data_IF_339733768907
#
_entry.id   IF_339733768907
#
_cell.length_a   1.000
_cell.length_b   1.000
_cell.length_c   1.000
_cell.angle_alpha   90.00
_cell.angle_beta   90.00
_cell.angle_gamma   90.00
#
_symmetry.space_group_name_H-M   'P 1'
#
loop_
_entity.id
_entity.type
_entity.pdbx_description
1 polymer ?
#
# COMPACT_ATOMS: atom_id res chain seq x y z
N UNK A 1 -17.12 67.32 -15.82
CA UNK A 1 -16.40 67.12 -16.81
C UNK A 1 -14.95 66.74 -17.24
N UNK A 2 -13.96 67.32 -15.99
CA UNK A 2 -12.68 67.18 -15.98
C UNK A 2 -12.45 66.82 -15.00
N UNK A 3 -13.19 66.86 -14.10
CA UNK A 3 -13.17 66.10 -12.59
C UNK A 3 -13.55 64.36 -12.46
N UNK A 4 -14.54 64.28 -13.19
CA UNK A 4 -15.20 63.25 -13.60
C UNK A 4 -14.24 62.32 -14.32
N UNK A 5 -13.23 62.44 -14.98
CA UNK A 5 -12.29 61.82 -15.81
C UNK A 5 -11.21 61.57 -15.08
N UNK A 6 -10.54 62.33 -14.51
CA UNK A 6 -9.89 62.35 -13.16
C UNK A 6 -10.26 61.25 -12.32
N UNK A 7 -11.48 61.32 -11.58
CA UNK A 7 -11.76 60.24 -10.86
C UNK A 7 -12.03 59.08 -11.91
N UNK A 8 -12.08 58.73 -12.83
CA UNK A 8 -12.34 57.71 -13.48
C UNK A 8 -11.08 56.81 -13.54
N UNK A 9 -9.79 57.89 -13.83
CA UNK A 9 -8.29 57.37 -14.14
C UNK A 9 -8.14 56.87 -12.58
N UNK A 10 -8.53 57.54 -11.69
CA UNK A 10 -7.54 57.35 -10.32
C UNK A 10 -8.12 56.11 -10.00
N UNK A 11 -9.62 55.59 -10.12
CA UNK A 11 -10.41 54.08 -9.56
C UNK A 11 -9.54 53.17 -10.86
N UNK A 12 -9.84 53.31 -11.74
CA UNK A 12 -9.33 52.85 -13.43
C UNK A 12 -7.62 51.83 -12.68
N UNK A 13 -6.64 52.88 -11.96
CA UNK A 13 -5.56 53.05 -11.43
C UNK A 13 -5.58 51.92 -10.21
N UNK A 14 -6.44 52.16 -9.21
CA UNK A 14 -6.49 51.58 -7.97
C UNK A 14 -6.89 50.23 -8.22
N UNK A 15 -8.06 50.04 -9.10
CA UNK A 15 -8.15 49.02 -9.28
C UNK A 15 -7.27 47.49 -10.40
N UNK A 16 -6.83 48.40 -10.68
CA UNK A 16 -5.60 47.62 -11.88
C UNK A 16 -4.16 47.27 -10.70
N UNK A 17 -3.92 48.58 -9.28
CA UNK A 17 -2.83 47.57 -8.49
C UNK A 17 -3.74 46.37 -7.54
N UNK A 18 -4.88 46.43 -7.14
CA UNK A 18 -5.45 45.77 -6.59
C UNK A 18 -5.20 44.23 -7.54
N UNK A 19 -5.35 43.96 -8.58
CA UNK A 19 -5.44 42.80 -9.43
C UNK A 19 -3.95 42.32 -9.63
N UNK A 20 -2.86 43.25 -9.98
CA UNK A 20 -1.92 43.02 -9.41
C UNK A 20 -1.84 42.26 -8.22
N UNK A 21 -1.75 43.04 -7.40
CA UNK A 21 -1.79 42.11 -5.98
C UNK A 21 -2.28 41.05 -5.64
N UNK A 22 -3.50 40.42 -6.06
CA UNK A 22 -4.21 39.35 -6.60
C UNK A 22 -3.29 38.56 -7.20
N UNK A 23 -2.84 38.51 -8.53
CA UNK A 23 -2.28 38.00 -9.07
C UNK A 23 -0.78 37.55 -8.61
N UNK A 24 -0.28 38.36 -7.78
CA UNK A 24 1.21 37.91 -7.09
C UNK A 24 0.71 36.97 -5.58
N UNK A 25 -0.21 37.09 -4.64
CA UNK A 25 -0.89 36.78 -4.12
C UNK A 25 -1.00 34.85 -4.76
N UNK A 26 -2.21 34.70 -5.63
CA UNK A 26 -2.25 33.55 -6.50
C UNK A 26 -1.00 32.91 -6.51
N UNK A 27 -0.04 33.46 -7.55
CA UNK A 27 1.03 32.89 -7.56
C UNK A 27 2.54 32.48 -6.07
N UNK A 28 2.03 33.16 -5.49
CA UNK A 28 2.36 33.20 -4.16
C UNK A 28 1.91 31.84 -3.03
N UNK A 29 0.39 31.42 -3.66
CA UNK A 29 -0.07 30.38 -2.82
C UNK A 29 -0.19 29.21 -3.56
N UNK A 30 0.22 29.49 -4.96
CA UNK A 30 0.30 28.29 -5.80
C UNK A 30 1.46 27.39 -5.61
N UNK A 31 2.55 28.41 -5.54
CA UNK A 31 4.03 27.96 -5.14
C UNK A 31 3.95 27.09 -3.82
N UNK A 32 3.66 27.59 -2.52
CA UNK A 32 3.15 27.06 -1.42
C UNK A 32 2.60 25.81 -1.38
N UNK A 33 1.46 26.04 -2.68
CA UNK A 33 0.38 24.51 -2.51
C UNK A 33 1.45 23.54 -3.00
N UNK A 34 2.11 23.81 -3.80
CA UNK A 34 3.34 22.98 -4.29
C UNK A 34 4.38 22.31 -3.32
N UNK A 35 5.05 23.47 -2.84
CA UNK A 35 5.82 23.00 -1.70
C UNK A 35 5.08 22.44 -0.15
N UNK A 36 3.67 22.36 0.05
CA UNK A 36 3.45 21.47 0.54
C UNK A 36 2.79 20.38 0.49
N UNK A 37 2.59 20.16 -1.11
CA UNK A 37 1.97 19.02 -1.93
C UNK A 37 3.60 17.87 -1.51
N UNK A 38 4.73 18.48 -2.15
CA UNK A 38 5.84 17.76 -2.18
C UNK A 38 6.37 17.26 -0.66
N UNK A 39 5.98 18.04 0.26
CA UNK A 39 6.08 17.88 1.94
C UNK A 39 5.58 16.84 2.15
N UNK A 40 3.93 17.10 2.23
CA UNK A 40 3.15 15.79 2.43
C UNK A 40 3.00 14.16 1.58
N UNK A 41 3.95 14.92 0.56
CA UNK A 41 4.28 13.20 -0.21
C UNK A 41 5.84 12.80 0.38
N UNK A 42 6.01 13.51 0.78
CA UNK A 42 7.96 12.92 1.38
C UNK A 42 7.54 12.27 2.72
N UNK A 43 6.41 12.90 3.55
CA UNK A 43 6.22 13.06 5.09
C UNK A 43 5.57 11.28 4.39
N UNK A 44 4.57 11.38 3.37
CA UNK A 44 3.50 9.86 3.45
C UNK A 44 4.37 9.18 3.09
N UNK A 45 5.79 9.23 2.50
CA UNK A 45 6.64 7.98 2.19
C UNK A 45 7.30 7.63 3.15
N UNK A 46 8.19 8.05 4.10
CA UNK A 46 8.85 8.10 5.37
C UNK A 46 7.83 7.68 6.54
N UNK A 47 6.54 7.96 6.49
CA UNK A 47 5.94 7.31 7.69
C UNK A 47 5.67 5.71 6.92
N UNK A 48 5.27 5.93 5.92
CA UNK A 48 5.04 4.42 4.91
C UNK A 48 6.13 3.46 5.34
N UNK A 49 7.83 3.67 5.30
CA UNK A 49 9.01 3.16 5.71
C UNK A 49 8.87 2.59 7.12
N UNK A 50 9.04 3.70 7.82
CA UNK A 50 9.07 3.68 9.29
C UNK A 50 7.93 2.52 9.64
N UNK A 51 6.90 2.89 9.22
CA UNK A 51 5.66 1.58 9.72
C UNK A 51 6.11 0.14 9.30
N UNK A 52 6.82 0.01 8.30
CA UNK A 52 6.91 -1.47 7.65
C UNK A 52 8.47 -1.74 8.15
N UNK A 53 9.18 -0.88 8.52
CA UNK A 53 10.48 -1.26 9.17
C UNK A 53 10.41 -1.42 10.92
N UNK A 54 9.33 -0.59 11.74
CA UNK A 54 8.82 -1.00 13.00
C UNK A 54 8.10 -2.42 13.36
N UNK A 55 7.22 -2.99 12.20
CA UNK A 55 6.57 -4.11 11.60
C UNK A 55 7.32 -4.79 12.35
N UNK A 56 8.35 -5.19 10.77
CA UNK A 56 9.29 -6.41 11.14
C UNK A 56 10.93 -5.95 12.20
N UNK A 57 11.25 -5.15 12.46
CA UNK A 57 12.09 -4.90 13.92
C UNK A 57 10.89 -5.61 15.05
N UNK A 58 9.86 -5.39 15.16
CA UNK A 58 9.34 -5.85 16.39
C UNK A 58 8.93 -7.15 16.12
N UNK A 59 8.77 -7.83 15.08
CA UNK A 59 8.52 -9.29 15.00
C UNK A 59 9.85 -10.17 15.41
N UNK A 60 11.11 -9.30 15.01
CA UNK A 60 12.48 -9.96 14.60
C UNK A 60 13.04 -10.08 16.16
N UNK A 61 12.65 -8.80 17.09
CA UNK A 61 13.30 -8.87 18.17
C UNK A 61 12.43 -9.62 19.55
N UNK A 62 11.03 -10.58 18.86
CA UNK A 62 10.60 -11.47 19.62
C UNK A 62 10.83 -12.68 19.19
N UNK A 63 12.01 -13.37 19.62
CA UNK A 63 12.54 -14.78 19.42
C UNK A 63 11.16 -15.68 19.27
N UNK A 64 9.65 -16.26 19.96
CA UNK A 64 9.12 -16.63 19.51
C UNK A 64 8.10 -16.47 18.74
N UNK A 65 7.77 -15.17 18.14
CA UNK A 65 7.21 -14.34 16.92
C UNK A 65 8.17 -15.04 15.49
N UNK A 66 9.00 -14.85 15.19
CA UNK A 66 10.48 -15.16 14.76
C UNK A 66 10.25 -16.69 14.43
N UNK A 67 10.65 -17.30 15.29
CA UNK A 67 10.45 -19.19 15.24
C UNK A 67 9.27 -19.16 14.75
N UNK A 68 8.18 -19.05 14.99
CA UNK A 68 6.38 -19.19 14.42
C UNK A 68 6.80 -18.75 12.96
N UNK A 69 7.19 -17.14 13.08
CA UNK A 69 6.81 -16.68 11.30
C UNK A 69 7.81 -17.81 10.42
N UNK A 70 9.06 -18.01 10.86
CA UNK A 70 9.91 -19.41 10.40
C UNK A 70 9.37 -20.40 10.03
N UNK A 71 9.16 -21.47 10.83
CA UNK A 71 8.49 -22.64 10.98
C UNK A 71 6.93 -22.32 9.67
N UNK A 72 6.30 -21.69 10.26
CA UNK A 72 4.89 -21.22 9.26
C UNK A 72 5.15 -20.62 7.51
N UNK A 73 6.55 -20.43 7.44
CA UNK A 73 7.09 -20.10 6.03
C UNK A 73 7.90 -20.89 5.30
N UNK A 74 8.19 -21.78 6.06
CA UNK A 74 8.87 -23.28 5.94
C UNK A 74 7.77 -24.38 5.24
N UNK A 75 6.68 -24.46 6.07
CA UNK A 75 5.35 -25.23 5.84
C UNK A 75 3.97 -24.74 6.86
N UNK A 76 3.33 -24.21 6.17
CA UNK A 76 2.02 -24.38 7.07
C UNK A 76 1.87 -25.45 8.30
N UNK A 77 1.58 -26.38 7.77
CA UNK A 77 1.58 -27.82 8.28
C UNK A 77 2.31 -27.91 9.88
N UNK A 78 3.82 -27.04 9.65
CA UNK A 78 4.69 -27.15 10.90
C UNK A 78 4.00 -26.24 12.18
N UNK A 79 3.20 -25.43 11.91
CA UNK A 79 2.27 -24.79 13.27
C UNK A 79 1.23 -25.37 13.76
N UNK A 80 1.29 -25.51 15.31
CA UNK A 80 0.84 -26.27 16.36
C UNK A 80 -0.45 -25.75 16.88
N UNK A 81 -1.76 -26.33 15.95
CA UNK A 81 -3.01 -25.59 16.58
C UNK A 81 -3.50 -24.74 16.06
N UNK A 82 -4.89 -24.43 16.88
CA UNK A 82 -5.51 -22.72 16.34
C UNK A 82 -4.69 -21.99 16.57
N UNK A 83 -3.87 -21.75 17.77
CA UNK A 83 -3.65 -20.44 18.06
C UNK A 83 -2.12 -19.83 17.04
N UNK A 84 -0.72 -20.74 16.95
CA UNK A 84 -0.05 -20.77 15.81
C UNK A 84 -0.55 -20.11 14.68
N UNK A 85 -1.36 -20.95 13.92
CA UNK A 85 -2.40 -20.86 12.86
C UNK A 85 -2.78 -19.37 12.89
N UNK A 86 -3.64 -19.12 14.04
CA UNK A 86 -4.21 -17.70 14.06
C UNK A 86 -2.83 -16.58 13.77
N UNK A 87 -2.05 -16.67 14.80
CA UNK A 87 -0.48 -15.88 14.67
C UNK A 87 0.01 -15.23 13.56
N UNK A 88 -0.17 -16.88 12.89
CA UNK A 88 0.71 -16.71 11.54
C UNK A 88 -0.03 -15.86 10.67
N UNK A 89 -1.25 -16.24 10.68
CA UNK A 89 -2.22 -15.57 9.19
C UNK A 89 -2.47 -14.48 9.82
N UNK A 90 -2.12 -13.91 10.75
CA UNK A 90 -2.35 -12.21 11.57
C UNK A 90 -0.56 -11.16 10.68
N UNK A 91 -0.40 -12.02 11.01
CA UNK A 91 1.41 -11.91 11.01
C UNK A 91 1.09 -11.48 9.09
N UNK A 92 0.84 -12.83 8.61
CA UNK A 92 0.77 -12.61 6.69
C UNK A 92 -0.44 -11.52 6.51
N UNK A 93 -1.55 -11.36 6.91
CA UNK A 93 -2.32 -10.18 6.67
C UNK A 93 -1.79 -9.12 7.16
N UNK A 94 -0.91 -8.95 8.05
CA UNK A 94 -0.55 -7.36 8.32
C UNK A 94 0.48 -6.69 7.24
N UNK A 95 0.86 -7.80 6.98
CA UNK A 95 2.27 -7.97 5.58
C UNK A 95 1.69 -7.70 4.14
N UNK A 96 0.83 -8.34 4.18
CA UNK A 96 -0.46 -8.26 2.74
C UNK A 96 -1.36 -6.79 2.67
N UNK A 97 -1.69 -6.20 3.77
CA UNK A 97 -2.30 -4.82 4.42
C UNK A 97 -1.00 -3.98 3.56
N UNK A 98 0.16 -4.09 3.99
CA UNK A 98 1.10 -3.36 3.90
C UNK A 98 1.59 -3.33 2.41
N UNK A 99 1.74 -4.28 1.48
CA UNK A 99 1.67 -4.16 0.16
C UNK A 99 0.55 -3.73 -0.79
N UNK A 100 -0.77 -3.92 -0.12
CA UNK A 100 -2.36 -3.62 -0.64
C UNK A 100 -1.94 -1.91 -1.03
N UNK A 101 -1.68 -1.66 0.88
CA UNK A 101 -1.67 -0.34 0.88
C UNK A 101 -0.88 0.53 -0.34
N UNK A 102 0.77 -0.11 -0.54
CA UNK A 102 1.79 -0.02 -1.34
C UNK A 102 1.11 0.33 -2.81
N UNK A 103 0.13 -1.06 -3.19
CA UNK A 103 -0.09 -1.05 -4.35
C UNK A 103 -1.42 0.04 -4.60
N UNK A 104 -2.27 0.63 -3.82
CA UNK A 104 -3.33 1.45 -3.93
C UNK A 104 -2.54 2.87 -3.70
N UNK A 105 -1.23 3.24 -3.46
CA UNK A 105 -0.66 4.59 -3.72
C UNK A 105 0.07 4.74 -4.67
N UNK A 106 0.47 3.82 -5.47
CA UNK A 106 1.63 3.73 -6.33
C UNK A 106 2.10 4.66 -6.80
N UNK A 107 0.92 5.29 -7.68
CA UNK A 107 1.29 6.59 -8.17
C UNK A 107 1.39 7.70 -7.64
N UNK A 108 1.15 7.84 -6.37
CA UNK A 108 2.04 8.74 -5.31
C UNK A 108 3.26 8.58 -4.66
N UNK A 109 3.42 6.96 -4.30
CA UNK A 109 4.74 6.94 -3.94
C UNK A 109 5.88 7.09 -5.17
N UNK A 110 6.75 7.73 -4.65
CA UNK A 110 8.05 8.16 -5.61
C UNK A 110 9.03 6.75 -5.99
N UNK A 111 9.41 6.92 -7.08
CA UNK A 111 9.48 5.72 -7.69
C UNK A 111 9.18 4.45 -7.51
N UNK A 112 7.71 3.94 -7.13
CA UNK A 112 6.89 2.57 -7.48
C UNK A 112 6.80 2.34 -9.02
N UNK A 113 7.70 1.37 -9.52
CA UNK A 113 7.97 0.87 -10.20
C UNK A 113 7.17 -0.40 -10.40
N UNK A 114 6.17 -0.94 -11.63
CA UNK A 114 5.89 -2.11 -11.34
C UNK A 114 6.76 -3.34 -10.88
N UNK A 115 7.55 -3.00 -11.58
CA UNK A 115 9.10 -4.45 -10.73
C UNK A 115 9.14 -4.56 -8.92
N UNK A 116 8.66 -3.34 -8.15
CA UNK A 116 8.46 -3.71 -6.99
C UNK A 116 7.10 -4.45 -6.54
N UNK A 117 6.07 -4.33 -7.32
CA UNK A 117 4.79 -4.92 -6.96
C UNK A 117 5.31 -6.83 -7.20
N UNK A 118 6.19 -6.73 -8.50
CA UNK A 118 6.81 -7.94 -8.44
C UNK A 118 7.62 -8.60 -7.67
N UNK A 119 8.58 -7.59 -7.13
CA UNK A 119 9.78 -8.67 -6.44
C UNK A 119 8.86 -8.61 -5.07
N UNK A 120 8.12 -7.65 -4.59
CA UNK A 120 7.15 -7.71 -3.06
C UNK A 120 6.56 -9.76 -3.32
N UNK A 121 5.77 -9.25 -4.59
CA UNK A 121 5.12 -10.78 -4.61
C UNK A 121 6.00 -11.73 -4.46
N UNK A 122 6.78 -11.86 -5.15
CA UNK A 122 8.14 -12.63 -4.89
C UNK A 122 8.62 -13.06 -3.77
N UNK A 123 8.88 -12.13 -2.89
CA UNK A 123 8.79 -12.00 -1.29
C UNK A 123 8.07 -12.65 -0.82
N UNK A 124 7.03 -12.36 -0.47
CA UNK A 124 5.90 -13.18 -0.40
C UNK A 124 5.23 -14.76 -0.87
N UNK A 125 5.60 -15.29 -2.04
CA UNK A 125 5.10 -16.25 -2.49
C UNK A 125 6.76 -17.34 -2.71
N UNK A 126 7.35 -16.61 -2.24
CA UNK A 126 8.92 -17.96 -2.51
C UNK A 126 9.02 -18.90 -1.46
N UNK A 127 8.08 -19.08 -0.42
CA UNK A 127 8.20 -20.07 0.38
C UNK A 127 6.37 -20.66 0.79
N UNK A 128 6.51 -22.10 0.50
CA UNK A 128 5.46 -22.82 0.79
C UNK A 128 4.84 -22.60 1.75
N UNK A 129 4.84 -22.14 3.08
CA UNK A 129 3.37 -21.79 3.84
C UNK A 129 3.19 -20.55 3.33
N UNK A 130 3.73 -19.51 2.92
CA UNK A 130 3.35 -18.22 2.68
C UNK A 130 2.32 -18.44 0.97
N UNK A 131 2.56 -18.95 0.13
CA UNK A 131 2.31 -19.97 -1.09
C UNK A 131 0.69 -20.40 -0.71
N UNK A 132 0.45 -21.11 0.26
CA UNK A 132 -0.58 -21.69 1.28
C UNK A 132 -1.24 -20.39 1.85
N UNK A 133 -0.89 -19.20 2.08
CA UNK A 133 -1.48 -17.99 3.22
C UNK A 133 -2.33 -17.34 1.50
N UNK A 134 -0.99 -16.94 1.14
CA UNK A 134 -1.92 -16.35 -0.79
C UNK A 134 -3.19 -17.50 -1.47
N UNK A 135 -2.81 -18.95 -1.44
CA UNK A 135 -3.63 -19.77 -2.27
C UNK A 135 -4.91 -19.63 -1.64
N UNK A 136 -4.68 -19.42 -0.23
CA UNK A 136 -6.52 -19.71 0.21
C UNK A 136 -7.08 -18.50 1.32
N UNK A 137 -6.32 -17.89 1.45
CA UNK A 137 -6.53 -16.84 2.12
C UNK A 137 -6.30 -14.98 1.61
N UNK A 138 -5.48 -15.23 1.09
CA UNK A 138 -5.50 -13.84 0.29
C UNK A 138 -5.72 -13.62 -1.11
N UNK A 139 -5.68 -14.37 -1.80
CA UNK A 139 -5.97 -14.59 -2.99
C UNK A 139 -7.16 -13.68 -3.46
N UNK A 140 -8.50 -13.95 -2.93
CA UNK A 140 -9.76 -13.27 -2.69
C UNK A 140 -9.40 -11.84 -2.53
N UNK A 141 -8.72 -11.74 -1.68
CA UNK A 141 -8.52 -10.68 -1.09
C UNK A 141 -8.12 -9.49 -1.49
N UNK A 142 -6.67 -9.61 -2.44
CA UNK A 142 -6.61 -9.03 -3.68
C UNK A 142 -6.93 -9.18 -4.90
N UNK A 143 -8.12 -9.79 -5.18
CA UNK A 143 -8.79 -9.67 -6.39
C UNK A 143 -10.02 -8.55 -6.52
N UNK A 144 -9.91 -7.75 -5.37
CA UNK A 144 -10.66 -6.43 -5.37
C UNK A 144 -9.87 -5.26 -6.05
N UNK A 145 -8.20 -5.75 -6.14
CA UNK A 145 -7.70 -4.44 -6.64
C UNK A 145 -7.48 -4.96 -8.11
N UNK A 146 -7.24 -3.91 -9.23
CA UNK A 146 -7.22 -3.83 -10.70
C UNK A 146 -6.16 -4.09 -10.72
N UNK A 147 -5.41 -5.11 -11.73
CA UNK A 147 -4.29 -6.01 -12.00
C UNK A 147 -3.40 -6.12 -10.99
N UNK A 148 -3.68 -6.16 -9.70
CA UNK A 148 -2.78 -6.64 -8.58
C UNK A 148 -3.31 -8.55 -8.49
N UNK A 149 -4.29 -8.85 -8.72
CA UNK A 149 -4.59 -10.48 -8.67
C UNK A 149 -3.97 -11.24 -9.69
N UNK A 150 -4.04 -10.32 -11.06
CA UNK A 150 -3.60 -10.81 -12.13
C UNK A 150 -1.95 -11.29 -12.06
N UNK A 151 -1.38 -10.11 -11.64
CA UNK A 151 -0.17 -9.97 -10.99
C UNK A 151 0.50 -11.19 -10.45
N UNK A 152 -0.27 -11.23 -9.07
CA UNK A 152 0.47 -12.42 -8.19
C UNK A 152 0.00 -13.84 -8.58
N UNK A 153 -1.07 -13.90 -9.36
CA UNK A 153 -1.61 -15.47 -9.98
C UNK A 153 -0.42 -15.50 -10.61
N UNK A 154 0.24 -14.62 -11.81
CA UNK A 154 1.61 -15.04 -12.94
C UNK A 154 2.70 -15.03 -11.92
N UNK A 155 3.00 -14.43 -10.36
CA UNK A 155 4.14 -14.45 -9.77
C UNK A 155 4.14 -16.00 -9.17
N UNK A 156 3.02 -16.15 -8.72
CA UNK A 156 2.83 -17.68 -7.93
C UNK A 156 2.90 -18.99 -8.99
N UNK A 157 1.98 -18.54 -10.23
CA UNK A 157 2.49 -19.79 -11.60
C UNK A 157 4.21 -20.23 -11.91
N UNK A 158 4.71 -18.63 -12.14
CA UNK A 158 6.20 -19.17 -12.12
C UNK A 158 7.28 -20.20 -11.14
N UNK A 159 6.41 -19.27 -10.07
CA UNK A 159 7.30 -19.81 -8.53
C UNK A 159 6.99 -21.84 -8.49
N UNK A 160 5.95 -21.88 -8.18
CA UNK A 160 4.86 -22.70 -7.76
C UNK A 160 4.31 -23.96 -9.19
N UNK A 161 4.74 -23.85 -10.49
CA UNK A 161 3.94 -23.99 -11.54
C UNK A 161 2.75 -24.97 -11.13
N UNK A 162 2.24 -23.84 -10.24
CA UNK A 162 0.58 -23.98 -10.55
C UNK A 162 -0.48 -23.25 -10.86
N UNK A 163 -1.69 -23.15 -11.95
CA UNK A 163 -2.48 -22.56 -12.05
C UNK A 163 -3.40 -22.45 -11.45
N UNK A 164 -3.67 -21.17 -10.46
CA UNK A 164 -4.74 -20.99 -9.52
C UNK A 164 -6.36 -20.45 -10.16
N UNK A 165 -6.57 -19.92 -11.72
CA UNK A 165 -7.65 -20.05 -12.76
C UNK A 165 -8.85 -20.68 -11.91
N UNK A 166 -8.67 -22.21 -11.96
CA UNK A 166 -9.69 -23.55 -11.14
C UNK A 166 -9.70 -23.69 -10.05
N UNK A 167 -8.88 -22.58 -9.43
CA UNK A 167 -9.28 -22.97 -8.02
C UNK A 167 -10.32 -21.90 -7.11
N UNK A 168 -11.35 -22.39 -6.95
CA UNK A 168 -12.41 -21.82 -6.46
C UNK A 168 -12.07 -21.24 -5.12
N UNK A 169 -12.15 -19.69 -4.84
CA UNK A 169 -12.08 -19.25 -3.91
C UNK A 169 -12.84 -19.82 -2.76
N UNK A 170 -12.61 -19.62 -1.84
CA UNK A 170 -13.37 -20.13 -0.49
C UNK A 170 -14.33 -19.77 -0.11
N UNK A 171 -15.17 -20.22 0.29
CA UNK A 171 -16.14 -19.09 1.23
C UNK A 171 -15.72 -18.62 2.36
N UNK A 172 -16.40 -17.82 2.85
CA UNK A 172 -15.73 -16.54 3.60
C UNK A 172 -15.65 -17.71 5.03
N UNK A 173 -14.30 -17.89 4.97
CA UNK A 173 -13.66 -18.72 6.37
C UNK A 173 -13.77 -17.52 7.40
N UNK A 174 -14.33 -17.95 8.41
CA UNK A 174 -13.86 -17.13 9.57
C UNK A 174 -12.47 -16.96 9.95
N UNK A 175 -11.77 -16.02 10.71
CA UNK A 175 -10.40 -15.85 10.91
C UNK A 175 -10.07 -16.96 11.75
N UNK A 176 -10.93 -17.33 12.39
CA UNK A 176 -10.37 -18.66 13.00
C UNK A 176 -10.76 -19.71 12.42
N UNK A 177 -10.57 -20.53 11.64
CA UNK A 177 -11.14 -21.20 10.42
C UNK A 177 -9.66 -21.62 9.60
N UNK A 178 -9.64 -22.75 9.14
CA UNK A 178 -8.35 -22.90 8.52
C UNK A 178 -8.72 -23.98 7.36
N UNK A 179 -7.66 -23.51 6.40
CA UNK A 179 -8.70 -24.27 5.21
C UNK A 179 -7.97 -25.99 5.15
N UNK A 180 -7.42 -26.47 5.98
CA UNK A 180 -7.12 -27.94 6.68
C UNK A 180 -7.76 -28.50 7.53
N UNK A 181 -8.66 -27.70 8.29
CA UNK A 181 -9.79 -28.44 9.21
C UNK A 181 -10.91 -29.00 8.34
N UNK A 182 -10.83 -30.33 7.84
CA UNK A 182 -11.97 -31.39 7.34
C UNK A 182 -11.78 -32.35 8.22
#
# INVERSE_FOLDING_TARGET
MELEVIAQLVTGIATLVVAIVLLLQLRKQNHELDLQHQDSMREFNFQENQTLGDFFIEMMKDPVLAELYLRGSEDWNNLKGKIEKFRYRSLYNQQLNMLIFRWNNRDKLRNYEDSNSISAAKMLLSTPGQAVMYKFYARRRIAYYEGMRELWDKVYQDIWNENLENVSVPQVMSFTQFHDEK
#
